data_IF_169853957812
#
_entry.id   IF_169853957812
#
_cell.length_a   1.000
_cell.length_b   1.000
_cell.length_c   1.000
_cell.angle_alpha   90.00
_cell.angle_beta   90.00
_cell.angle_gamma   90.00
#
_symmetry.space_group_name_H-M   'P 1'
#
loop_
_entity.id
_entity.type
_entity.pdbx_description
1 polymer ?
#
# COMPACT_ATOMS: atom_id res chain seq x y z
N UNK A 1 30.31 -8.60 -27.98
CA UNK A 1 29.17 -7.88 -28.33
C UNK A 1 27.95 -8.85 -28.08
N UNK A 2 26.99 -8.30 -27.45
CA UNK A 2 25.90 -9.52 -27.84
C UNK A 2 26.31 -10.68 -27.93
N UNK A 3 25.32 -11.66 -26.67
CA UNK A 3 24.94 -12.91 -26.55
C UNK A 3 24.31 -13.23 -25.24
N UNK A 4 23.71 -11.82 -24.44
CA UNK A 4 22.73 -12.43 -22.64
C UNK A 4 21.58 -11.48 -23.62
N UNK A 5 21.03 -10.82 -24.53
CA UNK A 5 19.88 -10.50 -24.62
C UNK A 5 18.85 -11.93 -25.18
N UNK A 6 19.70 -12.65 -25.70
CA UNK A 6 18.82 -13.74 -26.75
C UNK A 6 18.22 -14.78 -25.50
N UNK A 7 19.42 -15.38 -24.87
CA UNK A 7 18.55 -16.12 -23.74
C UNK A 7 17.27 -15.61 -23.10
N UNK A 8 17.33 -14.38 -22.75
CA UNK A 8 16.16 -13.45 -21.92
C UNK A 8 14.72 -13.71 -22.87
N UNK A 9 14.98 -13.58 -24.43
CA UNK A 9 13.83 -13.51 -25.17
C UNK A 9 13.60 -14.85 -25.71
N UNK A 10 14.36 -15.86 -25.53
CA UNK A 10 14.02 -17.33 -25.75
C UNK A 10 12.94 -17.68 -24.40
N UNK A 11 13.52 -17.38 -23.34
CA UNK A 11 12.84 -17.96 -21.83
C UNK A 11 11.04 -16.84 -22.37
N UNK A 12 11.37 -15.70 -22.65
CA UNK A 12 9.83 -14.74 -22.33
C UNK A 12 9.54 -15.42 -24.11
N UNK A 13 9.82 -16.27 -24.86
CA UNK A 13 8.86 -16.65 -25.82
C UNK A 13 8.67 -18.16 -25.44
N UNK A 14 9.33 -18.51 -24.49
CA UNK A 14 9.20 -19.72 -24.18
C UNK A 14 7.75 -19.46 -23.07
N UNK A 15 7.94 -19.10 -22.53
CA UNK A 15 6.62 -18.35 -21.41
C UNK A 15 5.84 -17.42 -21.67
N UNK A 16 5.41 -16.73 -23.34
CA UNK A 16 4.68 -16.87 -23.82
C UNK A 16 4.33 -17.17 -25.48
N UNK A 17 4.58 -18.00 -25.72
CA UNK A 17 4.56 -18.90 -26.68
C UNK A 17 2.89 -19.58 -26.59
N UNK A 18 2.50 -18.00 -27.19
CA UNK A 18 0.70 -18.37 -27.88
C UNK A 18 1.34 -18.54 -29.39
N UNK A 19 0.79 -20.01 -29.76
CA UNK A 19 0.97 -20.66 -30.83
C UNK A 19 -0.20 -19.92 -31.48
N UNK A 20 -0.29 -18.53 -31.93
CA UNK A 20 -1.29 -18.58 -32.99
C UNK A 20 -2.57 -18.19 -32.75
N UNK A 21 -2.73 -18.16 -31.72
CA UNK A 21 -4.34 -17.89 -31.43
C UNK A 21 -4.52 -15.88 -30.84
N UNK A 22 -5.70 -15.77 -32.02
CA UNK A 22 -6.26 -14.05 -31.45
C UNK A 22 -6.30 -13.31 -30.35
N UNK A 23 -5.92 -12.36 -30.03
CA UNK A 23 -6.54 -11.58 -28.65
C UNK A 23 -7.74 -11.42 -28.26
N UNK A 24 -7.85 -13.04 -27.28
CA UNK A 24 -8.73 -13.47 -26.76
C UNK A 24 -8.45 -13.60 -25.26
N UNK A 25 -8.51 -12.87 -23.78
CA UNK A 25 -8.59 -12.83 -23.15
C UNK A 25 -8.10 -14.77 -22.19
N UNK A 26 -7.06 -15.01 -22.05
CA UNK A 26 -6.71 -16.60 -21.72
C UNK A 26 -7.44 -16.18 -20.20
N UNK A 27 -8.74 -17.84 -20.63
CA UNK A 27 -9.14 -17.67 -19.08
C UNK A 27 -8.36 -17.59 -18.01
N UNK A 28 -8.76 -16.94 -17.00
CA UNK A 28 -7.98 -16.90 -15.50
C UNK A 28 -7.64 -18.53 -15.07
N UNK A 29 -8.54 -19.79 -15.62
CA UNK A 29 -8.52 -21.10 -15.10
C UNK A 29 -7.26 -21.40 -15.58
N UNK A 30 -6.85 -21.49 -16.99
CA UNK A 30 -4.94 -21.31 -17.61
C UNK A 30 -4.25 -20.41 -16.85
N UNK A 31 -4.41 -19.92 -16.47
CA UNK A 31 -3.14 -18.93 -15.17
C UNK A 31 -1.50 -20.28 -15.23
N UNK A 32 -0.86 -20.15 -15.31
CA UNK A 32 0.22 -21.67 -15.36
C UNK A 32 0.52 -21.43 -14.09
N UNK A 33 0.47 -22.68 -13.71
CA UNK A 33 0.83 -23.57 -12.74
C UNK A 33 2.10 -22.58 -11.52
N UNK A 34 3.37 -22.40 -12.26
CA UNK A 34 4.21 -21.40 -11.74
C UNK A 34 3.77 -20.13 -11.17
N UNK A 35 2.74 -19.58 -11.82
CA UNK A 35 2.05 -17.91 -11.61
C UNK A 35 1.18 -18.10 -10.13
N UNK A 36 0.34 -19.46 -10.04
CA UNK A 36 -0.38 -19.84 -9.03
C UNK A 36 0.29 -20.12 -7.69
N UNK A 37 1.50 -20.67 -8.04
CA UNK A 37 2.60 -20.94 -7.12
C UNK A 37 3.15 -19.62 -5.98
N UNK A 38 3.17 -18.66 -7.03
CA UNK A 38 3.26 -17.15 -5.95
C UNK A 38 2.32 -16.38 -5.35
N UNK A 39 0.78 -16.85 -5.40
CA UNK A 39 -0.24 -16.84 -4.50
C UNK A 39 -0.19 -16.73 -3.10
N UNK A 40 0.36 -17.59 -2.22
CA UNK A 40 0.68 -17.39 -0.87
C UNK A 40 1.72 -16.82 -0.43
N UNK A 41 3.20 -16.43 -1.07
CA UNK A 41 4.09 -15.47 -0.41
C UNK A 41 3.03 -13.67 -0.95
N UNK A 42 2.70 -13.79 -1.95
CA UNK A 42 1.79 -12.60 -2.20
C UNK A 42 0.98 -11.93 -1.87
N UNK A 43 -0.17 -13.11 -1.12
CA UNK A 43 -1.20 -13.19 0.35
C UNK A 43 -0.36 -12.67 1.51
N UNK A 44 0.66 -13.34 1.87
CA UNK A 44 1.99 -13.08 3.29
C UNK A 44 2.10 -11.53 3.03
N UNK A 45 2.75 -11.31 2.16
CA UNK A 45 3.27 -9.84 2.15
C UNK A 45 2.41 -8.79 1.83
N UNK A 46 1.30 -8.74 1.32
CA UNK A 46 0.25 -8.07 1.57
C UNK A 46 -0.24 -7.80 2.85
N UNK A 47 -0.62 -9.43 3.62
CA UNK A 47 -1.00 -9.60 4.34
C UNK A 47 -0.14 -8.87 5.80
N UNK A 48 0.84 -8.80 5.79
CA UNK A 48 1.66 -8.17 7.03
C UNK A 48 2.31 -6.36 6.21
N UNK A 49 1.79 -6.13 5.30
CA UNK A 49 1.19 -4.95 4.92
C UNK A 49 0.40 -4.06 5.90
N UNK A 50 -0.91 -4.92 5.93
CA UNK A 50 -2.18 -4.61 6.45
C UNK A 50 -1.80 -4.57 7.74
N UNK A 51 -1.12 -5.52 8.69
CA UNK A 51 -0.97 -5.47 9.60
C UNK A 51 -0.13 -4.34 10.33
N UNK A 52 1.08 -3.95 9.51
CA UNK A 52 1.57 -2.94 9.55
C UNK A 52 0.97 -1.49 9.89
N UNK A 53 0.39 -1.56 9.02
CA UNK A 53 -0.87 -0.14 8.54
C UNK A 53 -1.66 0.11 9.47
N UNK A 54 -2.34 -0.77 10.32
CA UNK A 54 -2.95 -1.13 11.51
C UNK A 54 -1.97 -0.84 12.45
N UNK A 55 -1.07 -1.01 12.98
CA UNK A 55 0.24 -1.41 13.80
C UNK A 55 0.20 0.71 13.67
N UNK A 56 0.31 1.46 12.92
CA UNK A 56 0.37 2.80 12.65
C UNK A 56 -1.00 3.59 12.66
N UNK A 57 -2.00 3.09 11.95
CA UNK A 57 -3.35 3.91 12.36
C UNK A 57 -3.46 3.73 14.12
N UNK A 58 -3.25 4.11 14.89
CA UNK A 58 -3.62 4.49 16.09
C UNK A 58 -3.82 5.62 16.45
N UNK A 59 -4.62 5.99 17.56
CA UNK A 59 -5.00 7.27 17.83
C UNK A 59 -3.36 8.24 18.30
N UNK A 60 -2.56 7.65 18.52
CA UNK A 60 -1.61 8.08 18.93
C UNK A 60 -1.00 9.03 17.76
N UNK A 61 -1.25 8.88 16.67
CA UNK A 61 -1.03 9.71 15.44
C UNK A 61 -1.16 11.15 15.52
N UNK A 62 -2.23 11.41 15.99
CA UNK A 62 -2.85 12.97 15.93
C UNK A 62 -2.01 13.53 17.17
N UNK A 63 -1.66 12.89 18.22
CA UNK A 63 -0.47 13.68 19.29
C UNK A 63 0.75 14.00 18.67
N UNK A 64 1.33 12.81 17.54
CA UNK A 64 2.58 13.42 16.59
C UNK A 64 2.87 14.58 16.25
N UNK A 65 4.45 15.34 16.38
CA UNK A 65 4.54 16.55 15.83
C UNK A 65 3.91 15.91 14.19
N UNK A 66 4.42 17.22 13.52
CA UNK A 66 4.02 17.36 12.12
C UNK A 66 4.90 16.26 11.34
N UNK A 67 6.27 16.67 11.53
CA UNK A 67 7.33 16.34 10.72
C UNK A 67 6.56 14.62 11.30
N UNK A 68 6.97 14.28 12.48
CA UNK A 68 6.54 12.65 12.59
C UNK A 68 5.28 11.99 11.93
N UNK A 69 4.13 12.63 11.72
CA UNK A 69 3.09 12.47 11.04
C UNK A 69 3.37 12.70 9.33
N UNK A 70 3.92 13.39 9.15
CA UNK A 70 4.35 13.28 7.85
C UNK A 70 5.43 11.86 6.90
N UNK A 71 6.59 11.48 8.05
CA UNK A 71 6.88 10.31 8.10
C UNK A 71 6.31 8.96 7.66
N UNK A 72 4.83 9.19 8.90
CA UNK A 72 4.17 8.07 9.59
C UNK A 72 3.29 7.86 7.70
N UNK A 73 2.86 8.87 7.32
CA UNK A 73 2.35 9.09 6.61
C UNK A 73 2.72 8.90 4.58
N UNK A 74 3.79 8.95 4.42
CA UNK A 74 4.62 8.62 3.52
C UNK A 74 5.41 7.06 4.18
N UNK A 75 5.63 6.36 5.04
CA UNK A 75 5.72 5.10 5.35
C UNK A 75 4.00 4.64 5.07
N UNK A 76 3.05 4.77 5.28
CA UNK A 76 2.00 3.83 5.63
C UNK A 76 1.48 3.93 4.15
N UNK A 77 2.04 5.25 2.92
CA UNK A 77 1.68 4.94 1.40
C UNK A 77 2.11 4.42 0.79
N UNK A 78 3.58 4.17 0.78
CA UNK A 78 4.50 3.61 0.45
C UNK A 78 4.39 2.06 0.50
N UNK A 79 3.68 1.36 1.92
CA UNK A 79 3.51 -0.32 1.98
C UNK A 79 2.01 -0.59 1.80
N UNK A 80 0.70 0.85 1.27
CA UNK A 80 0.12 0.39 0.90
C UNK A 80 0.34 0.42 -1.03
N UNK A 81 0.85 0.79 -1.49
CA UNK A 81 1.14 0.45 -2.82
C UNK A 81 1.96 -0.54 -3.37
N UNK A 82 2.43 -1.43 -2.19
CA UNK A 82 2.73 -2.64 -2.14
C UNK A 82 1.75 -3.66 -1.85
N UNK A 83 0.75 -3.43 -1.35
CA UNK A 83 -0.43 -3.99 -0.85
C UNK A 83 -1.37 -3.81 -1.77
N UNK A 84 -1.68 -2.68 -2.66
CA UNK A 84 -2.59 -2.33 -3.88
C UNK A 84 -1.79 -3.68 -5.23
N UNK A 85 -0.45 -3.51 -5.11
CA UNK A 85 -0.20 -3.99 -6.17
C UNK A 85 -0.13 -5.41 -5.98
N UNK A 86 0.20 -6.13 -4.82
CA UNK A 86 -0.02 -7.59 -4.48
C UNK A 86 -1.32 -8.17 -4.73
N UNK A 87 -2.45 -7.35 -4.38
CA UNK A 87 -3.95 -7.43 -4.64
C UNK A 87 -4.46 -7.65 -6.16
N UNK A 88 -4.01 -6.51 -6.60
CA UNK A 88 -3.90 -6.64 -8.19
C UNK A 88 -3.40 -8.18 -8.70
N UNK A 89 -2.27 -8.53 -8.50
CA UNK A 89 -1.56 -9.19 -9.02
C UNK A 89 -1.93 -10.84 -8.93
N UNK A 90 -2.77 -10.79 -7.78
CA UNK A 90 -4.02 -12.13 -6.69
C UNK A 90 -4.79 -11.98 -7.66
N UNK A 91 -5.45 -10.91 -8.10
CA UNK A 91 -6.83 -10.76 -8.86
C UNK A 91 -6.60 -11.42 -9.98
N UNK A 92 -5.52 -10.79 -10.38
CA UNK A 92 -5.15 -11.26 -12.52
C UNK A 92 -5.08 -12.77 -12.35
N UNK A 93 -4.79 -13.20 -10.69
CA UNK A 93 -3.96 -15.03 -11.21
C UNK A 93 -5.64 -15.77 -10.55
N UNK A 94 -6.55 -15.20 -9.75
CA UNK A 94 -7.37 -16.10 -9.61
C UNK A 94 -8.54 -16.57 -10.61
N UNK A 95 -8.59 -17.60 -10.64
CA UNK A 95 -9.98 -18.17 -11.58
C UNK A 95 -11.48 -17.89 -11.08
N UNK A 96 -11.54 -17.82 -10.34
CA UNK A 96 -13.19 -18.12 -9.70
C UNK A 96 -14.23 -16.94 -9.37
N UNK A 97 -14.89 -16.33 -9.72
CA UNK A 97 -15.75 -15.61 -9.48
C UNK A 97 -15.97 -14.90 -8.23
N UNK A 98 -16.36 -15.88 -7.62
CA UNK A 98 -16.26 -15.71 -6.19
C UNK A 98 -14.52 -14.79 -5.39
N UNK A 99 -13.59 -15.52 -5.76
CA UNK A 99 -12.37 -15.32 -5.17
C UNK A 99 -12.05 -13.93 -5.58
N UNK A 100 -12.27 -13.59 -6.91
CA UNK A 100 -12.28 -12.46 -7.83
C UNK A 100 -12.84 -11.39 -7.06
N UNK A 101 -14.14 -11.34 -6.58
CA UNK A 101 -15.29 -10.58 -6.21
C UNK A 101 -14.36 -9.81 -4.68
N UNK A 102 -14.34 -11.60 -3.95
CA UNK A 102 -13.84 -10.78 -2.97
C UNK A 102 -12.61 -9.86 -2.64
N UNK A 103 -11.38 -10.26 -3.61
CA UNK A 103 -9.89 -9.61 -3.43
C UNK A 103 -10.04 -8.13 -4.05
N UNK A 104 -11.23 -7.77 -5.42
CA UNK A 104 -11.65 -6.37 -5.57
C UNK A 104 -12.43 -6.26 -4.80
N UNK A 105 -13.22 -6.65 -3.28
CA UNK A 105 -13.75 -5.48 -2.57
C UNK A 105 -12.45 -5.22 -1.42
N UNK A 106 -11.13 -6.08 -1.38
CA UNK A 106 -10.14 -5.61 -0.54
C UNK A 106 -9.47 -5.03 -1.56
N UNK A 107 -9.28 -4.44 -2.36
CA UNK A 107 -8.45 -3.62 -3.09
C UNK A 107 -9.25 -2.20 -3.22
N UNK A 108 -10.30 -2.40 -3.17
CA UNK A 108 -11.27 -0.98 -2.92
C UNK A 108 -11.47 -0.31 -1.44
N UNK A 109 -10.99 -1.18 -0.53
CA UNK A 109 -10.86 -0.68 0.46
C UNK A 109 -9.47 -0.05 0.46
N UNK A 110 -8.10 -0.68 0.32
CA UNK A 110 -7.14 -0.47 0.15
C UNK A 110 -6.83 0.79 -0.38
N UNK A 111 -7.46 1.20 -1.89
CA UNK A 111 -7.60 2.37 -2.37
C UNK A 111 -8.01 3.50 -2.11
N UNK A 112 -9.44 3.15 -1.22
CA UNK A 112 -9.46 4.08 0.05
C UNK A 112 -8.71 4.82 0.64
N UNK A 113 -8.73 3.82 1.72
CA UNK A 113 -7.12 3.71 2.64
C UNK A 113 -6.14 4.94 2.24
N UNK A 114 -5.71 4.42 0.93
CA UNK A 114 -4.59 5.31 0.02
C UNK A 114 -4.85 6.37 -0.28
N UNK A 115 -6.49 6.26 -0.73
CA UNK A 115 -6.57 7.79 -0.97
C UNK A 115 -6.95 9.54 0.32
N UNK A 116 -7.39 8.28 1.02
CA UNK A 116 -7.51 9.36 2.88
C UNK A 116 -6.23 9.53 3.10
N UNK A 117 -5.15 8.68 3.13
CA UNK A 117 -3.80 8.83 3.53
C UNK A 117 -3.26 10.00 2.72
N UNK A 118 -2.78 9.79 1.50
CA UNK A 118 -2.66 10.70 0.52
C UNK A 118 -3.23 12.32 0.64
N UNK A 119 -4.61 12.33 0.62
CA UNK A 119 -5.26 13.46 0.92
C UNK A 119 -4.69 14.24 2.42
N UNK A 120 -4.22 13.32 3.70
CA UNK A 120 -3.90 13.64 5.12
C UNK A 120 -2.12 14.45 5.18
N UNK A 121 -1.15 13.60 4.08
CA UNK A 121 -0.08 13.77 3.57
C UNK A 121 -0.14 15.10 2.98
N UNK A 122 -0.88 15.38 1.96
CA UNK A 122 -0.96 16.65 0.93
C UNK A 122 -1.26 17.65 1.62
N UNK A 123 -2.72 17.35 2.32
CA UNK A 123 -3.02 18.71 3.53
C UNK A 123 -2.28 19.06 4.15
N UNK A 124 -0.74 18.38 5.30
CA UNK A 124 -0.32 18.55 5.97
C UNK A 124 1.27 19.16 5.30
N UNK A 125 1.57 18.56 4.07
CA UNK A 125 2.62 19.38 3.77
C UNK A 125 1.90 20.88 3.28
N UNK A 126 1.41 20.97 2.72
CA UNK A 126 0.38 22.39 1.87
C UNK A 126 0.40 23.09 3.31
N UNK A 127 0.08 22.75 4.07
CA UNK A 127 0.01 23.65 5.40
C UNK A 127 1.59 24.07 6.16
N UNK A 128 2.56 23.31 5.97
CA UNK A 128 3.69 23.37 6.22
C UNK A 128 4.00 24.90 5.41
N UNK A 129 3.59 24.34 4.16
CA UNK A 129 4.02 25.96 2.38
C UNK A 129 3.79 26.63 3.04
N UNK A 130 2.47 26.62 3.92
CA UNK A 130 1.50 28.44 4.26
C UNK A 130 2.08 28.95 5.21
N UNK A 131 2.40 27.79 6.37
CA UNK A 131 2.98 28.52 7.41
C UNK A 131 4.09 29.05 7.80
N UNK A 132 5.09 28.54 6.59
CA UNK A 132 6.86 28.95 6.50
C UNK A 132 6.94 30.19 5.56
N UNK A 133 5.53 31.19 4.99
CA UNK A 133 5.56 31.75 4.43
C UNK A 133 6.63 32.15 3.20
N UNK A 134 6.08 30.70 2.56
CA UNK A 134 7.33 30.90 1.26
C UNK A 134 6.83 31.57 0.52
N UNK A 135 7.99 32.42 0.07
CA UNK A 135 8.41 33.55 -0.73
C UNK A 135 7.31 33.66 -2.10
N UNK A 136 7.66 32.06 -2.85
CA UNK A 136 7.11 31.87 -4.12
C UNK A 136 5.45 32.45 -3.68
N UNK A 137 5.30 31.96 -3.13
CA UNK A 137 3.72 31.46 -3.16
C UNK A 137 2.87 32.47 -2.48
N UNK A 138 3.42 33.43 -1.51
CA UNK A 138 3.39 34.80 -1.07
C UNK A 138 3.58 35.46 -2.56
N UNK A 139 4.60 35.79 -2.79
CA UNK A 139 4.31 36.77 -4.60
C UNK A 139 3.30 36.16 -4.92
N UNK A 140 3.26 34.65 -5.51
CA UNK A 140 1.52 34.54 -6.51
C UNK A 140 0.26 35.01 -5.57
N UNK A 141 0.28 34.90 -4.70
CA UNK A 141 -1.32 35.12 -3.72
C UNK A 141 -1.20 36.79 -3.50
N UNK A 142 -0.06 37.37 -3.77
CA UNK A 142 -0.06 38.70 -3.78
C UNK A 142 0.19 39.15 -2.18
N UNK A 143 0.86 38.89 -1.76
CA UNK A 143 1.15 38.81 -0.03
C UNK A 143 0.35 38.82 0.78
N UNK A 144 -0.63 37.88 0.39
CA UNK A 144 -1.97 38.21 1.09
C UNK A 144 -1.94 37.21 3.07
N UNK A 145 -2.51 38.19 3.34
CA UNK A 145 -2.14 37.89 4.78
C UNK A 145 -3.25 36.66 5.91
N UNK A 146 -3.87 36.35 4.56
CA UNK A 146 -4.39 34.99 4.80
C UNK A 146 -4.14 34.00 4.64
N UNK A 147 -2.32 33.79 4.37
CA UNK A 147 -1.91 32.56 4.66
C UNK A 147 -1.68 31.54 6.09
N UNK A 148 -1.76 32.38 7.01
CA UNK A 148 -1.79 31.83 8.21
C UNK A 148 -3.16 31.02 8.70
N UNK A 149 -4.39 32.03 7.53
CA UNK A 149 -5.67 31.21 7.95
C UNK A 149 -5.64 29.59 6.67
N UNK A 150 -5.34 29.65 5.84
CA UNK A 150 -4.79 28.18 4.73
C UNK A 150 -4.26 27.28 5.42
N UNK A 151 -3.63 27.79 6.30
CA UNK A 151 -2.14 26.26 6.74
C UNK A 151 -3.19 26.18 7.75
N UNK A 152 -3.67 27.01 8.67
CA UNK A 152 -5.39 25.94 9.67
C UNK A 152 -6.20 25.42 9.16
N UNK A 153 -6.64 25.90 8.00
CA UNK A 153 -7.48 25.02 7.25
C UNK A 153 -7.27 23.79 6.23
N UNK A 154 -5.94 23.76 6.38
CA UNK A 154 -4.79 22.48 5.74
C UNK A 154 -5.05 21.70 6.46
N UNK A 155 -4.36 22.09 8.18
CA UNK A 155 -4.61 21.23 9.27
C UNK A 155 -5.71 20.87 9.71
N UNK A 156 -6.90 21.21 9.38
CA UNK A 156 -8.26 20.72 9.94
C UNK A 156 -8.29 19.58 8.66
N UNK A 157 -8.13 20.10 7.68
CA UNK A 157 -8.73 19.20 6.87
C UNK A 157 -7.44 17.92 6.85
N UNK A 158 -6.47 17.93 6.69
CA UNK A 158 -5.62 16.72 7.14
C UNK A 158 -6.29 15.82 8.48
N UNK A 159 -6.38 16.76 9.94
CA UNK A 159 -7.31 15.70 10.68
C UNK A 159 -8.55 15.07 10.28
N UNK A 160 -9.52 15.57 9.19
CA UNK A 160 -10.59 15.23 9.03
C UNK A 160 -10.30 14.17 8.15
N UNK A 161 -9.41 13.70 7.48
CA UNK A 161 -8.89 12.80 6.17
C UNK A 161 -8.39 11.86 7.41
N UNK A 162 -7.62 11.99 8.43
CA UNK A 162 -7.01 11.29 9.02
C UNK A 162 -7.44 10.76 9.62
N UNK A 163 -8.84 11.37 10.54
CA UNK A 163 -9.63 10.32 11.49
C UNK A 163 -10.79 9.79 10.60
N UNK A 164 -11.30 9.73 9.18
CA UNK A 164 -11.72 8.73 8.51
C UNK A 164 -10.77 7.47 8.29
N UNK A 165 -9.60 7.82 8.29
CA UNK A 165 -8.77 6.59 7.95
C UNK A 165 -8.60 5.78 9.33
N UNK A 166 -8.88 6.08 10.23
CA UNK A 166 -8.64 5.89 11.80
C UNK A 166 -9.61 4.72 12.12
N UNK A 167 -11.49 5.57 11.47
CA UNK A 167 -12.36 5.17 11.91
C UNK A 167 -12.32 3.80 10.77
N UNK A 168 -11.78 3.70 9.61
CA UNK A 168 -12.45 2.74 8.40
C UNK A 168 -11.51 1.97 8.66
N UNK A 169 -10.52 2.07 9.05
CA UNK A 169 -9.35 1.06 10.06
C UNK A 169 -9.72 0.11 11.05
N UNK A 170 -10.21 0.81 11.87
CA UNK A 170 -10.96 0.13 13.32
C UNK A 170 -12.08 -0.20 12.77
N UNK A 171 -13.12 0.01 11.64
CA UNK A 171 -14.11 -0.84 11.59
C UNK A 171 -13.99 -2.12 10.53
N UNK A 172 -13.02 -1.63 10.05
CA UNK A 172 -12.49 -3.04 8.96
C UNK A 172 -11.81 -4.04 9.87
N UNK A 173 -10.99 -3.97 10.65
CA UNK A 173 -10.06 -4.78 11.58
C UNK A 173 -10.75 -6.19 11.96
N UNK A 174 -11.85 -6.57 12.47
CA UNK A 174 -12.24 -7.64 12.50
C UNK A 174 -12.63 -8.80 11.03
N UNK A 175 -13.23 -7.99 10.41
CA UNK A 175 -13.57 -8.66 8.96
C UNK A 175 -11.85 -8.65 8.08
N UNK A 176 -11.24 -8.00 8.30
CA UNK A 176 -9.79 -8.43 7.80
C UNK A 176 -9.02 -9.49 8.46
N UNK A 177 -9.54 -9.81 9.48
CA UNK A 177 -9.00 -10.73 10.44
C UNK A 177 -9.21 -12.14 10.15
N UNK A 178 -10.43 -12.14 9.93
CA UNK A 178 -11.29 -13.52 9.03
C UNK A 178 -11.52 -13.71 8.03
N UNK A 179 -10.93 -12.70 7.26
CA UNK A 179 -10.33 -12.80 5.83
C UNK A 179 -8.41 -13.38 5.42
N UNK A 180 -7.93 -13.19 6.42
CA UNK A 180 -6.67 -13.81 6.66
C UNK A 180 -6.87 -14.99 6.91
N UNK A 181 -7.56 -15.25 8.01
CA UNK A 181 -7.67 -16.53 8.64
C UNK A 181 -8.70 -17.65 8.01
N UNK A 182 -9.15 -17.30 6.80
CA UNK A 182 -10.33 -18.09 5.75
C UNK A 182 -9.21 -18.31 4.63
N UNK A 183 -8.03 -17.44 4.58
CA UNK A 183 -6.67 -17.87 3.18
C UNK A 183 -6.49 -18.66 4.09
N UNK A 184 -5.53 -18.54 5.02
CA UNK A 184 -4.58 -19.60 6.03
C UNK A 184 -5.37 -21.00 5.89
N UNK A 185 -6.37 -20.71 6.49
CA UNK A 185 -7.01 -22.54 6.32
C UNK A 185 -7.08 -22.72 4.93
N UNK A 186 -6.72 -22.28 3.66
CA UNK A 186 -7.26 -22.92 2.32
C UNK A 186 -5.90 -23.22 1.81
N UNK A 187 -4.63 -22.66 2.30
CA UNK A 187 -3.47 -23.94 1.81
C UNK A 187 -3.40 -25.06 2.23
N UNK A 188 -2.59 -26.11 1.47
CA UNK A 188 -2.03 -26.81 1.73
C UNK A 188 -0.85 -26.15 2.30
N UNK A 189 -0.30 -27.73 3.04
CA UNK A 189 0.91 -27.12 4.24
C UNK A 189 1.87 -26.57 3.41
N UNK A 190 2.46 -26.78 2.36
CA UNK A 190 3.64 -26.48 1.81
C UNK A 190 3.61 -24.78 1.21
N UNK A 191 2.42 -24.61 0.98
CA UNK A 191 1.64 -23.28 0.73
C UNK A 191 1.84 -22.36 2.09
N UNK A 192 1.15 -22.94 2.88
CA UNK A 192 1.08 -22.14 4.43
C UNK A 192 1.96 -21.96 4.68
N UNK A 193 3.76 -22.93 4.83
CA UNK A 193 4.73 -22.53 5.30
C UNK A 193 5.53 -21.32 3.92
N UNK A 194 5.17 -20.97 3.15
CA UNK A 194 5.40 -20.26 2.33
C UNK A 194 4.19 -18.72 2.37
N UNK A 195 3.87 -18.72 2.51
CA UNK A 195 2.56 -17.87 2.93
C UNK A 195 3.30 -17.25 4.02
N UNK A 196 3.62 -18.05 5.38
CA UNK A 196 4.08 -17.79 6.47
C UNK A 196 5.61 -16.93 6.74
N UNK A 197 6.28 -17.84 5.53
CA UNK A 197 7.63 -17.15 5.43
C UNK A 197 7.85 -15.76 4.81
N UNK A 198 6.88 -15.77 4.04
CA UNK A 198 6.90 -13.99 3.71
C UNK A 198 6.18 -13.12 4.61
N UNK A 199 4.86 -13.28 5.18
CA UNK A 199 4.70 -13.31 6.27
C UNK A 199 5.78 -12.21 7.23
N UNK A 200 6.27 -13.09 8.20
CA UNK A 200 7.48 -12.43 8.85
C UNK A 200 8.73 -12.46 8.18
N UNK A 201 9.37 -12.24 7.41
CA UNK A 201 9.95 -11.40 6.41
C UNK A 201 9.42 -10.28 6.13
N UNK A 202 8.30 -10.03 5.50
CA UNK A 202 8.01 -8.81 5.44
C UNK A 202 7.83 -7.88 6.57
N UNK A 203 6.76 -8.39 7.29
CA UNK A 203 6.61 -7.97 8.59
C UNK A 203 7.59 -7.26 9.90
N UNK A 204 9.11 -8.30 9.59
CA UNK A 204 10.03 -7.32 9.70
C UNK A 204 10.25 -6.57 9.34
N UNK A 205 10.60 -6.93 8.13
CA UNK A 205 11.24 -5.62 6.93
C UNK A 205 10.82 -4.25 7.38
N UNK A 206 8.68 -4.08 7.37
CA UNK A 206 8.37 -3.07 7.12
C UNK A 206 8.82 -2.39 8.55
N UNK A 207 8.66 -2.77 9.80
CA UNK A 207 8.72 -2.78 11.08
C UNK A 207 10.52 -2.34 11.08
N UNK A 208 11.79 -2.19 10.43
CA UNK A 208 12.50 -2.31 10.76
C UNK A 208 13.06 -0.88 9.50
N UNK A 209 12.74 -0.65 8.38
CA UNK A 209 12.46 0.51 7.37
C UNK A 209 11.75 1.50 8.09
N UNK A 210 10.69 1.48 9.17
CA UNK A 210 9.97 2.50 9.99
C UNK A 210 11.08 3.19 11.02
N UNK A 211 11.49 1.93 12.21
CA UNK A 211 12.47 2.62 12.62
C UNK A 211 13.11 3.13 12.48
N UNK A 212 14.17 3.09 11.44
CA UNK A 212 15.26 3.55 10.52
C UNK A 212 14.85 5.43 10.62
N UNK A 213 13.76 5.59 10.14
CA UNK A 213 13.27 6.49 9.32
C UNK A 213 12.61 7.31 10.54
N UNK A 214 11.82 6.92 11.51
CA UNK A 214 11.95 7.81 12.74
C UNK A 214 13.19 7.84 13.38
N UNK A 215 13.99 7.26 13.70
CA UNK A 215 15.29 7.36 14.59
C UNK A 215 16.25 8.63 13.43
N UNK A 216 16.51 9.04 12.00
CA UNK A 216 16.70 9.39 11.36
C UNK A 216 15.94 10.81 11.73
N UNK A 217 14.90 10.93 11.35
CA UNK A 217 13.88 12.24 11.70
C UNK A 217 13.92 12.68 13.10
N UNK A 218 14.88 11.89 14.40
CA UNK A 218 14.92 12.52 15.11
C UNK A 218 16.56 13.11 15.46
N UNK A 219 17.30 12.96 14.32
CA UNK A 219 18.78 13.49 13.80
C UNK A 219 19.02 14.83 13.11
N UNK A 220 17.80 14.88 12.38
CA UNK A 220 18.05 16.21 11.80
C UNK A 220 16.86 17.77 12.73
N UNK A 221 15.94 17.24 13.74
CA UNK A 221 15.66 18.01 14.78
C UNK A 221 16.45 18.93 15.81
#
# INVERSE_FOLDING_TARGET
MSIKFDLLEKFRRALFRSDGVSEGARDASEADYLVKMNIPPLLGRRDAACEFLRDLLKHELKEMPLEGRLECYRCMLEVLEYAIIDTESVQMTLASAETAGREKRLHSFLSVMRDLLSSACAMAEASVEFSCENPDLGYFLNKSGRLARYAASGRDAEMRSLNLALDLSVAATARFQVYCDYNRKSFSAANSERYQAAFDLYSSRYRKTYSLKIESGKEFA
#
